data_IF_513238664566
#
_entry.id   IF_513238664566
#
_cell.length_a   1.000
_cell.length_b   1.000
_cell.length_c   1.000
_cell.angle_alpha   90.00
_cell.angle_beta   90.00
_cell.angle_gamma   90.00
#
_symmetry.space_group_name_H-M   'P 1'
#
loop_
_entity.id
_entity.type
_entity.pdbx_description
1 polymer ?
#
# COMPACT_ATOMS: atom_id res chain seq x y z
N UNK A 1 4.13 -10.56 -13.91
CA UNK A 1 4.38 -9.55 -13.59
C UNK A 1 4.23 -8.45 -12.70
N UNK A 2 4.40 -7.99 -11.13
CA UNK A 2 3.58 -7.36 -10.67
C UNK A 2 3.44 -6.03 -11.31
N UNK A 3 1.96 -5.74 -11.44
CA UNK A 3 1.58 -4.35 -11.86
C UNK A 3 1.82 -3.19 -10.46
N UNK A 4 2.13 -2.02 -10.75
CA UNK A 4 1.82 -1.07 -9.40
C UNK A 4 1.62 -0.32 -10.27
N UNK A 5 0.22 0.91 -9.20
CA UNK A 5 -0.54 1.46 -9.32
C UNK A 5 -0.08 3.12 -8.74
N UNK A 6 0.03 4.21 -8.91
CA UNK A 6 0.16 5.26 -8.11
C UNK A 6 -1.03 5.77 -7.69
N UNK A 7 -0.63 5.72 -5.68
CA UNK A 7 -2.28 5.65 -5.00
C UNK A 7 -3.03 6.85 -5.31
N UNK A 8 -2.28 7.99 -5.82
CA UNK A 8 -3.12 9.39 -6.69
C UNK A 8 -3.55 9.05 -7.73
N UNK A 9 -3.77 7.74 -8.02
CA UNK A 9 -4.34 7.40 -9.47
C UNK A 9 -5.29 6.72 -9.08
N UNK A 10 -5.66 6.65 -8.17
CA UNK A 10 -6.50 5.16 -7.71
C UNK A 10 -7.92 6.17 -7.08
N UNK A 11 -8.88 5.58 -7.41
CA UNK A 11 -10.18 6.10 -6.55
C UNK A 11 -10.44 6.08 -5.00
N UNK A 12 -10.70 7.09 -4.32
CA UNK A 12 -10.78 7.02 -2.73
C UNK A 12 -11.66 5.73 -2.57
N UNK A 13 -12.45 5.40 -3.10
CA UNK A 13 -13.73 4.08 -2.75
C UNK A 13 -13.16 2.92 -3.14
N UNK A 14 -11.57 2.37 -4.06
CA UNK A 14 -10.99 1.24 -4.29
C UNK A 14 -10.59 0.37 -2.71
N UNK A 15 -10.65 -0.91 -2.79
CA UNK A 15 -10.61 -1.84 -1.86
C UNK A 15 -9.73 -2.90 -1.80
N UNK A 16 -8.78 -2.61 -0.97
CA UNK A 16 -7.35 -3.11 -0.91
C UNK A 16 -7.72 -4.44 0.39
N UNK A 17 -6.98 -5.70 -0.21
CA UNK A 17 -7.47 -6.52 1.09
C UNK A 17 -5.90 -7.00 1.21
N UNK A 18 -5.72 -7.89 2.16
CA UNK A 18 -4.35 -8.65 2.79
C UNK A 18 -3.72 -9.30 1.82
N UNK A 19 -2.35 -9.09 1.94
CA UNK A 19 -1.83 -9.32 1.11
C UNK A 19 -1.07 -8.38 -0.01
N UNK A 20 -1.97 -7.07 -0.42
CA UNK A 20 -1.60 -5.99 -1.58
C UNK A 20 -0.39 -5.80 -0.40
N UNK A 21 0.84 -5.44 -1.51
CA UNK A 21 2.02 -4.66 -1.51
C UNK A 21 2.13 -3.22 -1.51
N UNK A 22 2.37 -2.48 -0.29
CA UNK A 22 2.63 -1.30 -0.74
C UNK A 22 3.91 -0.56 -0.78
N UNK A 23 4.35 0.20 -1.71
CA UNK A 23 5.78 0.57 -1.96
C UNK A 23 6.23 2.22 -2.23
N UNK A 24 7.01 2.85 -1.17
CA UNK A 24 7.11 4.37 -0.87
C UNK A 24 8.47 4.29 -1.14
N UNK A 25 8.19 5.31 -2.24
CA UNK A 25 9.82 6.32 -2.57
C UNK A 25 9.89 7.45 -2.14
N UNK A 26 10.93 7.20 -1.42
CA UNK A 26 11.64 8.69 -0.72
C UNK A 26 11.91 9.72 -1.88
N UNK A 27 11.84 9.57 -3.11
CA UNK A 27 12.24 10.37 -4.00
C UNK A 27 11.35 10.61 -5.09
N UNK A 28 10.35 11.38 -5.63
CA UNK A 28 9.85 11.15 -7.03
C UNK A 28 10.36 11.18 -7.64
N UNK A 29 9.78 9.29 -8.66
CA UNK A 29 10.91 8.93 -9.52
C UNK A 29 9.96 9.23 -10.87
N UNK A 30 8.76 9.73 -10.55
CA UNK A 30 7.63 10.42 -12.07
C UNK A 30 7.61 8.88 -12.84
N UNK A 31 7.17 7.86 -12.15
CA UNK A 31 7.15 6.85 -12.64
C UNK A 31 5.71 6.45 -13.06
N UNK A 32 5.30 6.88 -14.56
CA UNK A 32 3.60 6.44 -15.33
C UNK A 32 3.47 4.92 -14.76
N UNK A 33 1.79 4.87 -14.41
CA UNK A 33 1.56 3.51 -14.40
C UNK A 33 2.18 2.63 -15.45
N UNK A 34 2.37 1.01 -14.76
CA UNK A 34 2.95 -0.14 -15.80
C UNK A 34 3.72 -1.21 -14.77
N UNK A 35 4.40 -2.26 -15.87
CA UNK A 35 4.95 -3.19 -15.12
C UNK A 35 6.13 -3.27 -14.90
N UNK A 36 6.65 -2.12 -14.07
CA UNK A 36 8.57 -2.08 -13.35
C UNK A 36 7.74 -2.22 -12.34
N UNK A 37 8.63 -2.88 -11.70
CA UNK A 37 9.14 -3.01 -9.78
C UNK A 37 10.84 -1.83 -9.54
N UNK A 38 9.93 -0.60 -9.06
CA UNK A 38 10.36 0.45 -8.97
C UNK A 38 11.67 0.22 -8.53
N UNK A 39 12.85 0.30 -8.34
CA UNK A 39 14.24 -0.14 -7.69
C UNK A 39 14.52 0.53 -6.58
N UNK A 40 14.79 0.04 -5.53
CA UNK A 40 14.88 0.70 -3.99
C UNK A 40 13.30 0.81 -3.53
N UNK A 41 13.87 2.16 -2.49
CA UNK A 41 11.94 2.06 -1.71
C UNK A 41 11.66 1.28 -0.79
N UNK A 42 11.13 1.47 0.34
CA UNK A 42 10.23 0.58 1.62
C UNK A 42 9.12 0.19 1.12
N UNK A 43 9.08 -1.19 0.97
CA UNK A 43 7.83 -2.15 0.98
C UNK A 43 7.22 -3.08 1.80
N UNK A 44 6.04 -2.56 2.02
CA UNK A 44 5.31 -2.93 3.22
C UNK A 44 4.03 -4.17 2.45
N UNK A 45 3.83 -4.67 3.59
CA UNK A 45 2.77 -6.01 3.33
C UNK A 45 1.56 -5.63 4.18
N UNK A 46 0.31 -5.47 3.42
CA UNK A 46 -1.02 -5.29 4.20
C UNK A 46 -1.48 -6.76 4.50
N UNK A 47 -1.30 -6.72 5.84
CA UNK A 47 -1.66 -8.04 6.96
C UNK A 47 -3.20 -7.95 7.72
N UNK A 48 -4.10 -8.99 8.07
CA UNK A 48 -4.96 -8.86 8.65
C UNK A 48 -4.23 -8.90 10.62
N UNK A 49 -4.64 -8.01 10.89
CA UNK A 49 -4.36 -8.36 12.56
C UNK A 49 -5.03 -9.40 13.07
N UNK A 50 -4.35 -10.45 13.81
CA UNK A 50 -5.08 -11.79 14.14
C UNK A 50 -5.48 -11.31 15.37
N UNK A 51 -4.66 -10.43 16.40
CA UNK A 51 -5.91 -9.68 17.59
C UNK A 51 -7.29 -9.56 17.72
N UNK A 52 -7.09 -8.66 17.00
CA UNK A 52 -8.50 -8.36 16.98
C UNK A 52 -9.12 -8.28 15.70
N UNK A 53 -8.76 -8.70 15.09
CA UNK A 53 -9.75 -8.54 13.65
C UNK A 53 -10.11 -6.81 13.20
N UNK A 54 -10.10 -5.81 13.45
CA UNK A 54 -11.02 -4.86 13.57
C UNK A 54 -9.90 -3.94 12.68
N UNK A 55 -8.63 -4.73 12.25
CA UNK A 55 -7.61 -3.50 11.42
C UNK A 55 -7.00 -4.12 10.65
N UNK A 56 -6.14 -3.64 9.68
CA UNK A 56 -5.13 -4.12 8.86
C UNK A 56 -3.61 -3.62 9.34
N UNK A 57 -2.73 -4.43 9.19
CA UNK A 57 -1.86 -3.97 9.59
C UNK A 57 -0.77 -4.02 8.70
N UNK A 58 0.32 -2.56 8.57
CA UNK A 58 1.07 -2.67 7.19
C UNK A 58 2.42 -3.40 8.08
N UNK A 59 3.36 -4.27 7.24
CA UNK A 59 4.64 -4.86 7.80
C UNK A 59 5.40 -4.78 6.79
N UNK A 60 6.57 -3.93 7.35
CA UNK A 60 7.89 -3.92 6.38
C UNK A 60 9.04 -5.21 5.86
N UNK A 61 8.77 -4.71 4.88
CA UNK A 61 9.35 -6.34 4.37
C UNK A 61 10.59 -5.72 3.86
N UNK A 62 11.27 -4.90 3.69
CA UNK A 62 12.44 -4.29 3.37
C UNK A 62 13.70 -4.66 4.37
N UNK A 63 14.96 -4.65 3.66
CA UNK A 63 15.89 -5.04 5.00
C UNK A 63 16.25 -3.54 5.18
N UNK A 64 16.32 -3.35 6.69
CA UNK A 64 17.01 -2.15 7.49
C UNK A 64 16.97 -1.96 8.45
N UNK A 65 17.49 -0.85 8.83
CA UNK A 65 17.54 -0.37 10.00
C UNK A 65 16.17 0.42 10.74
N UNK A 66 15.59 0.99 9.76
CA UNK A 66 13.92 1.80 10.10
C UNK A 66 12.94 1.08 10.44
N UNK A 67 13.18 -0.28 10.86
CA UNK A 67 12.37 -1.03 11.77
C UNK A 67 10.85 -1.72 11.12
N UNK A 68 10.51 -2.41 11.74
CA UNK A 68 9.15 -2.58 11.09
C UNK A 68 8.14 -1.65 11.64
N UNK A 69 7.79 -0.85 10.70
CA UNK A 69 6.47 0.27 10.85
C UNK A 69 5.32 -0.74 11.15
N UNK A 70 4.52 -0.90 11.78
CA UNK A 70 3.24 -1.66 12.36
C UNK A 70 2.46 -0.43 11.88
N UNK A 71 1.68 0.12 11.03
CA UNK A 71 0.78 1.03 10.24
C UNK A 71 -0.76 0.43 10.59
N UNK A 72 -1.78 0.73 11.61
CA UNK A 72 -3.23 0.15 12.22
C UNK A 72 -4.07 0.85 10.66
N UNK A 73 -4.63 0.21 9.66
CA UNK A 73 -5.40 0.78 9.25
C UNK A 73 -6.86 0.61 9.15
N UNK A 74 -7.57 1.37 9.08
CA UNK A 74 -9.14 1.26 9.44
C UNK A 74 -9.69 0.19 8.37
N UNK A 75 -10.64 -0.90 9.00
CA UNK A 75 -11.09 -1.90 8.40
C UNK A 75 -13.05 -1.68 7.77
N UNK A 76 -12.71 -1.47 6.42
CA UNK A 76 -14.23 -1.18 6.21
C UNK A 76 -14.11 -2.93 5.45
N UNK A 77 -15.44 -3.59 6.15
CA UNK A 77 -15.71 -5.30 5.91
C UNK A 77 -14.72 -5.94 6.37
N UNK A 78 -14.00 -6.49 4.98
CA UNK A 78 -13.02 -7.48 4.72
C UNK A 78 -11.86 -6.53 4.20
N UNK A 79 -11.92 -5.45 4.01
CA UNK A 79 -11.06 -4.71 2.86
C UNK A 79 -10.71 -3.20 4.04
N UNK A 80 -9.81 -2.80 3.65
CA UNK A 80 -9.02 -1.26 3.78
C UNK A 80 -9.55 -0.10 2.38
N UNK A 81 -9.83 0.73 2.79
CA UNK A 81 -10.20 1.55 1.84
C UNK A 81 -8.77 2.43 1.47
N UNK A 82 -8.73 3.05 0.00
CA UNK A 82 -7.59 3.25 -0.32
C UNK A 82 -7.66 5.20 0.11
N UNK A 83 -8.21 5.31 0.44
CA UNK A 83 -8.42 6.98 1.58
C UNK A 83 -7.52 6.71 2.20
N UNK A 84 -7.90 5.43 3.15
CA UNK A 84 -6.73 5.28 4.22
C UNK A 84 -5.21 4.96 3.78
N UNK A 85 -5.32 4.45 3.00
CA UNK A 85 -3.85 4.17 2.17
C UNK A 85 -3.25 5.69 2.06
N UNK A 86 -3.86 6.61 1.23
CA UNK A 86 -3.70 7.75 1.26
C UNK A 86 -3.59 8.63 2.42
N UNK A 87 -4.42 8.54 3.61
CA UNK A 87 -4.51 9.34 4.27
C UNK A 87 -3.18 9.02 5.05
N UNK A 88 -2.66 7.74 5.36
CA UNK A 88 -1.44 6.95 5.97
C UNK A 88 -0.17 7.48 5.06
N UNK A 89 -0.18 7.36 3.99
CA UNK A 89 1.13 7.13 3.29
C UNK A 89 1.77 8.37 2.45
N UNK A 90 0.34 8.82 1.78
CA UNK A 90 0.58 10.29 0.76
C UNK A 90 1.14 11.43 1.52
N UNK A 91 2.16 11.53 1.05
CA UNK A 91 3.09 13.23 1.49
C UNK A 91 3.91 13.63 0.11
N UNK A 92 3.83 15.29 0.35
CA UNK A 92 4.24 15.78 -1.14
C UNK A 92 5.41 15.44 -1.37
N UNK A 93 6.46 14.66 -0.31
CA UNK A 93 8.00 14.19 -0.51
C UNK A 93 7.92 12.84 -1.18
N UNK A 94 6.91 12.29 -1.00
CA UNK A 94 6.83 10.44 -1.34
C UNK A 94 5.76 10.44 -2.46
N UNK A 95 6.31 9.24 -2.94
CA UNK A 95 5.31 8.49 -4.55
C UNK A 95 4.64 7.29 -3.45
N UNK A 96 4.08 6.91 -3.48
CA UNK A 96 3.25 5.47 -2.89
C UNK A 96 2.93 4.97 -4.28
N UNK A 97 3.25 3.14 -4.11
CA UNK A 97 2.45 2.90 -5.33
C UNK A 97 1.50 1.45 -4.55
N UNK A 98 0.61 0.49 -5.21
CA UNK A 98 -0.41 0.13 -4.41
C UNK A 98 -0.02 -1.29 -5.36
N UNK A 99 0.38 -2.82 -5.18
CA UNK A 99 0.43 -3.65 -6.05
C UNK A 99 -0.79 -4.01 -6.39
N UNK A 100 -0.95 -3.96 -7.84
CA UNK A 100 -2.34 -5.02 -8.38
C UNK A 100 -2.35 -6.14 -7.70
N UNK A 101 -2.58 -7.09 -6.98
CA UNK A 101 -2.50 -8.24 -6.15
C UNK A 101 -3.99 -8.57 -5.93
N UNK A 102 -4.88 -8.75 -7.27
CA UNK A 102 -5.82 -9.48 -6.55
C UNK A 102 -7.01 -8.22 -6.41
N UNK A 103 -8.16 -8.35 -7.55
CA UNK A 103 -9.69 -7.62 -7.18
C UNK A 103 -9.66 -6.90 -6.60
N UNK A 104 -9.28 -5.51 -7.25
CA UNK A 104 -10.27 -3.98 -7.04
C UNK A 104 -11.52 -4.24 -7.71
N UNK A 105 -12.57 -4.87 -6.94
CA UNK A 105 -13.97 -5.02 -7.35
C UNK A 105 -14.53 -3.57 -7.31
N UNK A 106 -14.28 -2.60 -8.31
CA UNK A 106 -14.91 -1.80 -8.47
C UNK A 106 -16.54 -2.44 -8.78
N UNK A 107 -17.28 -1.88 -8.17
CA UNK A 107 -19.21 -2.24 -8.09
C UNK A 107 -19.53 -1.47 -8.73
#
# INVERSE_FOLDING_TARGET
MAMWINVKDIADGAKFYAGAAIKIMSTPCGIEEGNFIPEGGLVYLVSDNASDKSYFNCVCLSAGEEGNVICRLEREGNCVLESEIKRMFESKLQEVFVSKSIEIAVI
#
